data_IF_360313345293
#
_entry.id   IF_360313345293
#
_cell.length_a   1.000
_cell.length_b   1.000
_cell.length_c   1.000
_cell.angle_alpha   90.00
_cell.angle_beta   90.00
_cell.angle_gamma   90.00
#
_symmetry.space_group_name_H-M   'P 1'
#
loop_
_entity.id
_entity.type
_entity.pdbx_description
1 polymer ?
#
# COMPACT_ATOMS: atom_id res chain seq x y z
N UNK A 1 35.46 18.87 -12.55
CA UNK A 1 34.40 18.64 -11.09
C UNK A 1 33.43 19.68 -11.90
N UNK A 2 32.98 20.87 -11.85
CA UNK A 2 31.80 21.23 -11.51
C UNK A 2 30.80 20.74 -12.51
N UNK A 3 31.07 20.48 -13.93
CA UNK A 3 30.03 19.68 -14.87
C UNK A 3 29.13 18.42 -14.41
N UNK A 4 30.27 17.77 -13.58
CA UNK A 4 29.94 16.06 -13.24
C UNK A 4 28.89 16.57 -12.08
N UNK A 5 28.89 17.57 -11.32
CA UNK A 5 28.23 17.69 -9.80
C UNK A 5 26.60 18.36 -10.35
N UNK A 6 26.63 19.08 -11.25
CA UNK A 6 25.38 19.57 -12.06
C UNK A 6 24.78 18.14 -12.46
N UNK A 7 25.28 17.48 -13.27
CA UNK A 7 24.47 15.67 -13.55
C UNK A 7 23.87 15.18 -12.61
N UNK A 8 25.06 14.74 -11.53
CA UNK A 8 24.27 14.30 -10.18
C UNK A 8 23.01 14.61 -9.66
N UNK A 9 22.96 15.92 -9.11
CA UNK A 9 21.90 17.12 -8.95
C UNK A 9 20.36 16.53 -9.70
N UNK A 10 20.86 17.04 -11.30
CA UNK A 10 19.85 16.26 -12.11
C UNK A 10 18.96 14.97 -11.76
N UNK A 11 19.70 13.93 -12.08
CA UNK A 11 19.42 12.59 -11.74
C UNK A 11 18.77 12.57 -10.08
N UNK A 12 19.41 13.11 -9.10
CA UNK A 12 18.41 13.02 -7.86
C UNK A 12 17.30 13.62 -7.44
N UNK A 13 16.94 14.49 -8.52
CA UNK A 13 15.32 15.05 -8.84
C UNK A 13 14.43 14.22 -9.27
N UNK A 14 14.80 12.92 -9.68
CA UNK A 14 13.72 12.01 -10.42
C UNK A 14 13.64 10.45 -9.52
N UNK A 15 14.42 10.72 -8.09
CA UNK A 15 14.14 9.69 -7.07
C UNK A 15 12.93 9.41 -6.38
N UNK A 16 12.12 10.80 -6.62
CA UNK A 16 10.56 10.93 -5.99
C UNK A 16 9.99 9.41 -6.22
N UNK A 17 9.02 8.83 -5.78
CA UNK A 17 8.33 7.61 -5.62
C UNK A 17 6.81 8.51 -6.60
N UNK A 18 6.53 7.68 -7.77
CA UNK A 18 5.60 8.45 -8.51
C UNK A 18 4.35 8.23 -8.07
N UNK A 19 3.31 9.22 -7.39
CA UNK A 19 1.72 9.29 -7.57
C UNK A 19 1.20 9.08 -8.27
N UNK A 20 0.21 8.27 -8.78
CA UNK A 20 -0.51 7.85 -9.74
C UNK A 20 -1.75 7.53 -9.64
N UNK A 21 -2.93 7.82 -10.66
CA UNK A 21 -3.91 7.68 -10.27
C UNK A 21 -4.84 6.63 -9.79
N UNK A 22 -5.95 6.66 -9.25
CA UNK A 22 -6.33 5.17 -8.27
C UNK A 22 -7.36 4.13 -9.72
N UNK A 23 -6.56 3.89 -10.92
CA UNK A 23 -6.92 2.75 -11.47
C UNK A 23 -7.17 1.44 -11.37
N UNK A 24 -7.09 0.79 -11.63
CA UNK A 24 -7.01 -1.30 -11.60
C UNK A 24 -5.66 -1.06 -12.42
N UNK A 25 -5.25 -0.55 -13.20
CA UNK A 25 -4.26 -0.51 -14.41
C UNK A 25 -3.04 -0.20 -13.51
N UNK A 26 -2.76 0.91 -12.97
CA UNK A 26 -2.09 1.65 -12.08
C UNK A 26 -1.66 0.76 -10.46
N UNK A 27 -3.24 0.21 -9.85
CA UNK A 27 -2.68 -0.90 -8.94
C UNK A 27 -1.74 -2.31 -9.10
N UNK A 28 -2.75 -3.14 -10.06
CA UNK A 28 -2.27 -3.78 -10.64
C UNK A 28 -0.88 -3.75 -10.91
N UNK A 29 -0.71 -2.75 -11.79
CA UNK A 29 1.03 -2.48 -12.14
C UNK A 29 2.23 -2.56 -10.62
N UNK A 30 1.46 -2.26 -9.71
CA UNK A 30 2.29 -2.09 -8.72
C UNK A 30 2.57 -3.71 -8.15
N UNK A 31 1.60 -4.77 -8.19
CA UNK A 31 1.48 -5.99 -7.46
C UNK A 31 2.11 -6.46 -8.77
N UNK A 32 2.68 -6.68 -9.54
CA UNK A 32 3.13 -7.17 -10.48
C UNK A 32 4.57 -6.93 -10.23
N UNK A 33 5.12 -6.12 -9.34
CA UNK A 33 6.44 -5.70 -8.75
C UNK A 33 7.04 -7.14 -8.03
N UNK A 34 5.91 -7.79 -7.04
CA UNK A 34 6.11 -8.97 -6.11
C UNK A 34 6.75 -8.24 -4.86
N UNK A 35 6.75 -6.72 -4.84
CA UNK A 35 7.62 -6.17 -3.24
C UNK A 35 7.12 -4.81 -3.42
N UNK A 36 5.87 -5.28 -2.77
CA UNK A 36 4.97 -3.58 -2.60
C UNK A 36 4.55 -3.98 -1.16
N UNK A 37 4.18 -2.45 -1.18
CA UNK A 37 3.37 -2.46 0.61
C UNK A 37 1.97 -2.00 0.58
N UNK A 38 1.37 -2.42 1.63
CA UNK A 38 -0.13 -1.66 1.97
C UNK A 38 0.21 -1.01 2.82
N UNK A 39 -0.60 0.55 2.68
CA UNK A 39 -0.67 1.26 4.21
C UNK A 39 -2.15 1.42 4.74
N UNK A 40 -2.62 1.11 5.69
CA UNK A 40 -3.98 1.23 6.22
C UNK A 40 -4.00 2.83 6.66
N UNK A 41 -4.57 3.67 5.91
CA UNK A 41 -4.38 4.89 7.16
C UNK A 41 -5.85 5.12 7.68
N UNK A 42 -6.02 4.81 8.61
CA UNK A 42 -7.50 3.91 9.63
C UNK A 42 -7.64 5.66 9.95
N UNK A 43 -7.20 6.99 10.31
CA UNK A 43 -7.45 7.91 10.57
C UNK A 43 -6.10 8.91 10.34
N UNK A 44 -6.29 10.40 11.19
CA UNK A 44 -4.51 10.98 10.88
C UNK A 44 -3.76 10.91 12.06
N UNK A 45 -4.16 10.08 13.29
CA UNK A 45 -2.89 9.39 13.59
C UNK A 45 -3.12 7.77 13.50
N UNK A 46 -3.68 7.38 12.95
CA UNK A 46 -3.17 5.69 12.83
C UNK A 46 -2.85 5.02 11.51
N UNK A 47 -1.48 4.92 11.24
CA UNK A 47 -1.03 4.33 10.03
C UNK A 47 -0.83 2.45 10.54
N UNK A 48 -1.33 1.41 9.91
CA UNK A 48 -0.59 0.01 9.99
C UNK A 48 -0.43 -0.21 8.22
N UNK A 49 0.78 -1.27 8.43
CA UNK A 49 1.23 -1.18 6.88
C UNK A 49 1.29 -2.99 6.95
N UNK A 50 1.35 -3.64 5.64
CA UNK A 50 1.69 -4.96 5.20
C UNK A 50 2.05 -4.78 3.88
N UNK A 51 3.71 -5.43 3.92
CA UNK A 51 4.47 -5.25 3.16
C UNK A 51 4.52 -6.92 2.75
N UNK A 52 4.45 -7.13 1.27
CA UNK A 52 4.90 -8.37 0.49
C UNK A 52 6.15 -8.46 0.17
N UNK A 53 6.93 -9.19 0.37
CA UNK A 53 8.50 -9.54 0.06
C UNK A 53 8.60 -11.19 -0.31
N UNK A 54 9.10 -11.40 -1.37
CA UNK A 54 8.75 -12.75 -1.84
C UNK A 54 7.39 -13.68 -1.02
N UNK A 55 7.58 -14.78 -0.45
CA UNK A 55 6.43 -15.40 0.08
C UNK A 55 6.32 -14.58 1.58
N UNK A 56 6.94 -13.93 1.90
CA UNK A 56 6.74 -13.64 4.05
C UNK A 56 5.48 -12.15 3.48
N UNK A 57 4.66 -12.05 4.63
CA UNK A 57 4.10 -10.68 4.68
C UNK A 57 4.99 -10.19 5.93
N UNK A 58 4.70 -8.92 6.16
CA UNK A 58 5.82 -8.17 7.15
C UNK A 58 4.54 -6.86 7.99
N UNK A 59 4.10 -7.30 8.36
CA UNK A 59 2.44 -6.47 9.03
C UNK A 59 3.29 -5.49 10.09
N UNK A 60 3.19 -3.93 10.56
CA UNK A 60 3.51 -3.05 11.55
C UNK A 60 1.75 -2.63 11.77
N UNK A 61 1.81 -2.75 13.13
CA UNK A 61 0.36 -2.28 13.37
C UNK A 61 0.89 -1.92 15.43
N UNK A 62 0.69 -0.78 15.79
CA UNK A 62 0.79 -0.35 16.81
C UNK A 62 1.93 -0.15 17.47
N UNK A 63 3.26 -0.22 16.66
CA UNK A 63 4.47 -0.24 17.03
C UNK A 63 5.00 -1.62 17.50
N UNK A 64 4.06 -2.57 16.97
CA UNK A 64 4.59 -3.89 16.92
C UNK A 64 5.02 -4.71 15.32
N UNK A 65 5.80 -5.31 15.41
CA UNK A 65 6.61 -6.02 13.71
C UNK A 65 6.09 -7.45 13.57
N UNK A 66 5.12 -7.85 12.84
CA UNK A 66 4.52 -9.42 12.83
C UNK A 66 5.35 -9.45 11.70
N UNK A 67 6.13 -11.70 11.26
CA UNK A 67 6.52 -11.20 10.07
C UNK A 67 5.66 -12.94 10.18
N UNK A 68 5.49 -13.40 8.60
CA UNK A 68 5.17 -14.59 8.33
C UNK A 68 5.01 -14.95 7.11
N UNK A 69 5.32 -16.58 6.60
CA UNK A 69 4.98 -16.47 5.34
C UNK A 69 3.72 -17.01 5.19
N UNK A 70 3.04 -15.95 3.85
CA UNK A 70 1.63 -16.49 3.60
C UNK A 70 1.28 -17.80 2.58
N UNK A 71 0.59 -18.01 2.86
CA UNK A 71 -0.29 -19.22 2.16
C UNK A 71 -1.49 -18.63 0.90
N UNK A 72 -1.91 -19.38 0.31
CA UNK A 72 -2.35 -18.84 -1.09
C UNK A 72 -3.74 -18.55 -0.52
N UNK A 73 -4.14 -18.85 0.13
CA UNK A 73 -6.16 -18.67 0.56
C UNK A 73 -5.36 -17.20 1.35
N UNK A 74 -4.61 -16.92 2.47
CA UNK A 74 -4.79 -15.51 2.87
C UNK A 74 -4.13 -14.37 1.70
N UNK A 75 -3.51 -14.99 0.91
CA UNK A 75 -3.02 -13.87 -0.06
C UNK A 75 -4.60 -13.40 -0.96
N UNK A 76 -5.00 -14.31 -1.01
CA UNK A 76 -6.81 -14.57 -1.77
C UNK A 76 -7.52 -13.88 -0.58
N UNK A 77 -7.56 -13.55 0.38
CA UNK A 77 -8.56 -13.04 1.18
C UNK A 77 -7.70 -11.70 1.25
N UNK A 78 -6.81 -11.02 1.22
CA UNK A 78 -6.38 -10.01 1.16
C UNK A 78 -6.29 -9.31 0.00
N UNK A 79 -6.40 -9.91 -1.17
CA UNK A 79 -6.78 -9.46 -2.61
C UNK A 79 -8.23 -9.12 -2.65
N UNK A 80 -8.55 -10.24 -1.85
CA UNK A 80 -10.28 -9.54 -2.56
C UNK A 80 -10.86 -8.61 -1.71
N UNK A 81 -10.10 -8.27 0.18
CA UNK A 81 -10.34 -6.95 0.56
C UNK A 81 -10.33 -6.09 -0.49
N UNK A 82 -8.79 -6.06 -0.68
CA UNK A 82 -8.45 -4.66 -1.39
C UNK A 82 -9.67 -4.37 -2.98
N UNK A 83 -9.69 -5.35 -3.62
CA UNK A 83 -10.40 -4.91 -4.62
C UNK A 83 -12.18 -4.71 -4.50
N UNK A 84 -12.61 -5.34 -3.42
CA UNK A 84 -13.49 -4.60 -2.59
C UNK A 84 -14.04 -3.27 -2.59
N UNK A 85 -12.43 -2.95 -1.37
CA UNK A 85 -12.28 -1.84 -0.95
C UNK A 85 -11.94 -0.66 -2.52
N UNK A 86 -11.51 -1.07 -3.21
CA UNK A 86 -11.23 -0.33 -4.78
C UNK A 86 -12.30 0.26 -4.96
N UNK A 87 -13.80 -0.66 -5.02
CA UNK A 87 -15.09 -0.40 -5.79
C UNK A 87 -15.51 0.61 -4.84
N UNK A 88 -15.14 0.70 -3.81
CA UNK A 88 -16.12 1.80 -2.30
C UNK A 88 -15.32 2.88 -3.06
N UNK A 89 -13.85 3.11 -3.38
CA UNK A 89 -13.33 4.46 -3.77
C UNK A 89 -13.68 5.39 -4.25
N UNK A 90 -13.96 6.66 -3.26
CA UNK A 90 -14.79 8.17 -3.67
C UNK A 90 -13.52 9.15 -3.66
N UNK A 91 -13.38 9.72 -4.65
CA UNK A 91 -13.24 10.55 -5.14
C UNK A 91 -12.91 12.01 -4.59
N UNK A 92 -14.64 12.24 -4.19
CA UNK A 92 -14.65 13.05 -3.16
C UNK A 92 -14.64 13.34 -2.00
N UNK A 93 -14.62 12.34 -1.44
CA UNK A 93 -14.02 12.10 -0.14
C UNK A 93 -13.11 12.35 0.40
N UNK A 94 -12.60 12.85 1.86
CA UNK A 94 -11.85 13.06 2.54
C UNK A 94 -10.67 12.35 2.29
N UNK A 95 -9.08 13.19 2.63
CA UNK A 95 -8.07 12.10 2.64
C UNK A 95 -7.40 10.86 3.18
N UNK A 96 -8.52 10.62 4.31
CA UNK A 96 -8.35 9.63 5.60
C UNK A 96 -10.11 9.79 5.74
N UNK A 97 -10.23 8.09 6.01
CA UNK A 97 -9.67 6.81 5.89
C UNK A 97 -9.11 6.40 4.33
N UNK A 98 -8.19 6.14 4.24
CA UNK A 98 -7.90 5.30 2.77
C UNK A 98 -6.94 4.50 2.86
N UNK A 99 -6.63 3.55 1.70
CA UNK A 99 -5.37 2.59 1.72
C UNK A 99 -4.88 2.87 0.52
N UNK A 100 -3.45 3.13 0.65
CA UNK A 100 -2.60 3.07 -0.20
C UNK A 100 -1.65 1.92 -0.78
N UNK A 101 -1.30 1.58 -1.55
CA UNK A 101 -0.44 0.38 -2.10
C UNK A 101 0.61 1.49 -3.28
N UNK A 102 1.55 0.55 -2.67
CA UNK A 102 3.09 1.37 -3.54
C UNK A 102 4.21 0.28 -3.28
N UNK A 103 5.05 0.92 -4.38
CA UNK A 103 6.43 0.13 -4.26
C UNK A 103 7.64 1.14 -4.10
N UNK A 104 8.95 0.63 -5.16
CA UNK A 104 9.79 1.76 -5.17
C UNK A 104 9.55 3.06 -6.06
N UNK A 105 8.66 2.46 -6.75
CA UNK A 105 8.94 3.16 -8.25
C UNK A 105 7.29 3.96 -7.90
N UNK A 106 5.84 3.32 -7.91
CA UNK A 106 4.42 4.32 -7.16
C UNK A 106 4.42 4.07 -6.40
N UNK A 107 3.00 4.61 -5.91
CA UNK A 107 1.95 4.75 -4.77
C UNK A 107 0.55 5.16 -5.83
N UNK A 108 -0.07 4.36 -5.40
CA UNK A 108 -1.57 4.46 -5.69
C UNK A 108 -2.15 4.78 -4.37
N UNK A 109 -3.41 5.42 -4.44
CA UNK A 109 -4.04 5.67 -3.27
C UNK A 109 -5.60 6.06 -3.27
N UNK A 110 -6.18 5.42 -2.27
CA UNK A 110 -7.96 5.32 -2.82
C UNK A 110 -8.54 5.53 -1.10
N UNK A 111 -9.46 7.01 -1.28
CA UNK A 111 -10.06 7.02 -0.67
C UNK A 111 -11.35 6.00 0.24
N UNK A 112 -11.64 5.89 1.29
CA UNK A 112 -12.70 5.26 1.40
C UNK A 112 -13.34 5.22 2.90
N UNK A 113 -14.26 5.94 2.89
CA UNK A 113 -14.73 6.28 4.74
C UNK A 113 -15.07 5.75 5.03
N UNK A 114 -15.46 4.25 4.83
CA UNK A 114 -15.61 3.42 5.99
C UNK A 114 -15.26 1.79 6.10
N UNK A 115 -13.66 1.73 5.75
CA UNK A 115 -13.48 0.25 5.50
C UNK A 115 -12.81 -0.44 7.16
N UNK A 116 -12.57 0.29 8.06
CA UNK A 116 -12.26 0.14 9.62
C UNK A 116 -12.49 -1.62 9.72
N UNK A 117 -14.13 -1.63 9.67
CA UNK A 117 -14.79 -2.72 10.24
C UNK A 117 -14.13 -4.25 9.77
N UNK A 118 -13.93 -4.15 8.08
CA UNK A 118 -13.69 -4.66 7.03
C UNK A 118 -12.08 -5.23 7.17
N UNK A 119 -11.59 -4.28 7.78
CA UNK A 119 -10.05 -4.22 7.51
C UNK A 119 -9.83 -5.36 9.13
N UNK A 120 -10.62 -4.51 10.22
CA UNK A 120 -10.15 -5.77 11.30
C UNK A 120 -10.50 -7.26 11.23
N UNK A 121 -11.56 -7.37 10.47
CA UNK A 121 -12.05 -8.65 10.36
C UNK A 121 -11.05 -9.41 9.39
N UNK A 122 -10.64 -8.77 8.54
CA UNK A 122 -9.34 -9.27 7.74
C UNK A 122 -8.10 -9.48 8.68
N UNK A 123 -7.35 -8.62 9.64
CA UNK A 123 -6.17 -9.05 10.45
C UNK A 123 -6.81 -9.97 11.11
N UNK A 124 -7.78 -10.25 11.64
CA UNK A 124 -8.36 -11.63 12.23
C UNK A 124 -7.80 -12.64 11.78
N UNK A 125 -8.73 -12.71 10.28
CA UNK A 125 -8.57 -13.48 9.49
C UNK A 125 -7.34 -14.23 9.06
N UNK A 126 -6.21 -13.53 9.42
CA UNK A 126 -4.97 -13.34 9.04
C UNK A 126 -4.27 -13.84 10.02
N UNK A 127 -4.69 -13.74 11.49
CA UNK A 127 -4.19 -13.94 12.75
C UNK A 127 -2.82 -13.06 12.49
N UNK A 128 -3.23 -11.54 12.44
CA UNK A 128 -2.15 -10.88 12.30
C UNK A 128 -2.01 -9.57 13.07
#
# INVERSE_FOLDING_TARGET
MKKSVAILFLVLLVACQQQVDPTLENANSIFDSKDFTIEFILNEEKTESMSFIDDIIVYKADGNTTRKTISLDQALLINNFIQDQFTQHDQSNSEVPSIAIYNTAKKVTFNIPNYKPEYLELIKKLKL
#
